data_IF_277211978426
#
_entry.id   IF_277211978426
#
_cell.length_a   1.000
_cell.length_b   1.000
_cell.length_c   1.000
_cell.angle_alpha   90.00
_cell.angle_beta   90.00
_cell.angle_gamma   90.00
#
_symmetry.space_group_name_H-M   'P 1'
#
loop_
_entity.id
_entity.type
_entity.pdbx_description
1 polymer ?
#
# COMPACT_ATOMS: atom_id res chain seq x y z
N UNK A 1 -20.49 9.13 -6.48
CA UNK A 1 -19.43 9.10 -6.10
C UNK A 1 -19.26 8.44 -5.06
N UNK A 2 -17.98 7.55 -5.20
CA UNK A 2 -17.68 6.62 -4.26
C UNK A 2 -17.31 7.28 -2.54
N UNK A 3 -17.25 6.34 -1.74
CA UNK A 3 -17.05 6.79 -0.18
C UNK A 3 -15.14 7.07 -0.70
N UNK A 4 -14.67 6.58 -0.96
CA UNK A 4 -13.40 6.39 -1.29
C UNK A 4 -12.96 7.51 -2.42
N UNK A 5 -13.89 7.91 -2.77
CA UNK A 5 -13.64 9.35 -4.06
C UNK A 5 -13.42 10.29 -3.38
N UNK A 6 -14.81 10.57 -2.64
CA UNK A 6 -15.16 11.46 -1.31
C UNK A 6 -13.88 12.05 -0.63
N UNK A 7 -13.33 10.84 0.06
CA UNK A 7 -12.17 11.00 1.04
C UNK A 7 -11.04 11.11 0.11
N UNK A 8 -10.66 10.77 -0.75
CA UNK A 8 -9.32 11.48 -1.93
C UNK A 8 -9.88 12.75 -1.85
N UNK A 9 -10.80 13.57 -2.33
CA UNK A 9 -11.30 14.73 -2.39
C UNK A 9 -11.51 15.87 -1.27
N UNK A 10 -11.27 15.47 -0.37
CA UNK A 10 -11.11 15.91 1.01
C UNK A 10 -9.33 16.36 1.85
N UNK A 11 -9.12 14.90 1.01
CA UNK A 11 -7.38 15.23 1.43
C UNK A 11 -6.88 16.32 0.62
N UNK A 12 -7.48 16.34 -0.88
CA UNK A 12 -7.12 17.16 -1.66
C UNK A 12 -7.33 19.16 -1.49
N UNK A 13 -8.34 18.92 -0.74
CA UNK A 13 -9.16 20.33 -0.62
C UNK A 13 -8.21 21.01 0.34
N UNK A 14 -8.22 19.86 1.71
CA UNK A 14 -7.49 20.26 2.90
C UNK A 14 -6.29 20.75 2.26
N UNK A 15 -5.06 20.08 1.64
CA UNK A 15 -3.94 20.19 1.06
C UNK A 15 -4.07 21.54 0.69
N UNK A 16 -4.93 21.56 -0.53
CA UNK A 16 -5.01 23.16 -1.29
C UNK A 16 -5.43 24.36 -0.42
N UNK A 17 -6.17 24.09 0.43
CA UNK A 17 -6.64 25.23 1.39
C UNK A 17 -5.73 25.75 2.45
N UNK A 18 -4.30 25.04 2.81
CA UNK A 18 -3.39 25.22 3.24
C UNK A 18 -2.17 25.92 2.25
N UNK A 19 -2.45 25.42 1.22
CA UNK A 19 -0.82 25.83 0.49
C UNK A 19 0.03 25.13 0.25
N UNK A 20 -0.05 24.10 0.35
CA UNK A 20 0.81 22.96 0.60
C UNK A 20 0.96 22.26 -0.92
N UNK A 21 2.37 22.69 -1.01
CA UNK A 21 2.43 22.42 -2.47
C UNK A 21 4.03 21.67 -2.34
N UNK A 22 4.04 20.55 -1.71
CA UNK A 22 5.34 19.47 -1.55
C UNK A 22 5.80 19.22 -3.29
N UNK A 23 7.05 18.80 -3.37
CA UNK A 23 7.23 18.40 -4.92
C UNK A 23 7.37 16.73 -4.89
N UNK A 24 6.94 16.46 -6.05
CA UNK A 24 6.99 15.08 -6.38
C UNK A 24 7.75 13.97 -5.66
N UNK A 25 9.24 14.58 -5.43
CA UNK A 25 10.17 13.88 -4.83
C UNK A 25 10.17 13.73 -3.30
N UNK A 26 9.34 15.13 -2.27
CA UNK A 26 9.31 15.06 -1.32
C UNK A 26 7.65 14.38 -1.00
N UNK A 27 6.76 14.00 -1.71
CA UNK A 27 5.66 12.95 -1.46
C UNK A 27 5.98 11.85 -1.48
N UNK A 28 6.85 11.57 -2.49
CA UNK A 28 7.60 10.06 -2.91
C UNK A 28 8.85 9.57 -1.51
N UNK A 29 9.38 10.74 -1.01
CA UNK A 29 10.03 10.30 0.51
C UNK A 29 8.97 9.91 1.65
N UNK A 30 7.78 11.30 1.58
CA UNK A 30 7.14 10.73 3.08
C UNK A 30 6.27 9.82 2.71
N UNK A 31 6.06 8.98 1.80
CA UNK A 31 5.51 8.07 1.61
C UNK A 31 6.55 6.95 2.32
N UNK A 32 7.59 6.51 1.84
CA UNK A 32 8.48 5.87 2.45
C UNK A 32 8.56 6.08 3.69
N UNK A 33 8.84 7.41 4.53
CA UNK A 33 8.88 7.28 5.86
C UNK A 33 7.93 7.31 7.02
N UNK A 34 6.34 7.79 6.46
CA UNK A 34 5.39 7.06 6.76
C UNK A 34 4.79 5.26 7.18
N UNK A 35 5.49 4.57 6.13
CA UNK A 35 5.35 3.46 5.74
C UNK A 35 6.72 2.70 6.69
N UNK A 36 8.09 3.37 7.01
CA UNK A 36 8.94 3.27 8.03
C UNK A 36 8.30 3.11 9.65
N UNK A 37 7.30 4.28 9.81
CA UNK A 37 6.74 4.79 11.35
C UNK A 37 5.80 3.90 11.28
N UNK A 38 5.10 3.18 9.98
CA UNK A 38 4.05 1.84 10.36
C UNK A 38 5.04 0.14 10.86
N UNK A 39 5.98 0.45 10.25
CA UNK A 39 6.84 -0.77 10.26
C UNK A 39 7.07 -1.19 11.95
N UNK A 40 8.04 0.59 12.34
CA UNK A 40 8.20 0.40 13.70
C UNK A 40 7.11 0.01 14.42
N UNK A 41 5.84 0.72 14.43
CA UNK A 41 4.90 -0.51 15.45
C UNK A 41 5.21 -1.75 15.79
N UNK A 42 5.76 -2.72 14.43
CA UNK A 42 5.92 -3.95 15.18
C UNK A 42 7.36 -4.45 14.99
N UNK A 43 8.10 -3.26 15.09
CA UNK A 43 10.06 -3.75 15.78
C UNK A 43 10.52 -4.14 16.67
N UNK A 44 9.51 -4.36 17.88
CA UNK A 44 10.23 -4.79 19.16
C UNK A 44 9.11 -5.80 19.40
N UNK A 45 7.76 -6.17 18.65
CA UNK A 45 6.80 -6.97 19.34
C UNK A 45 7.66 -8.38 19.16
N UNK A 46 8.31 -9.28 20.15
CA UNK A 46 8.48 -10.36 19.83
C UNK A 46 7.28 -11.86 19.92
N UNK A 47 6.24 -11.21 19.76
CA UNK A 47 5.05 -12.08 19.93
C UNK A 47 4.85 -12.49 18.45
N UNK A 48 5.66 -11.98 17.21
CA UNK A 48 5.46 -11.88 15.76
C UNK A 48 5.16 -13.26 15.05
N UNK A 49 5.05 -13.93 16.12
CA UNK A 49 4.87 -15.53 15.20
C UNK A 49 3.05 -15.71 15.52
N UNK A 50 2.42 -15.14 15.64
CA UNK A 50 1.18 -15.46 16.35
C UNK A 50 0.21 -14.33 16.26
N UNK A 51 0.37 -12.74 15.60
CA UNK A 51 -0.39 -11.63 15.90
C UNK A 51 -1.82 -12.11 15.17
N UNK A 52 -2.60 -12.23 15.60
CA UNK A 52 -4.40 -12.31 15.22
C UNK A 52 -5.09 -10.87 15.19
N UNK A 53 -4.31 -9.91 14.64
CA UNK A 53 -4.95 -8.61 14.13
C UNK A 53 -4.22 -7.52 15.10
N UNK A 54 -5.05 -6.61 14.94
CA UNK A 54 -3.94 -4.90 15.89
C UNK A 54 -4.63 -5.42 17.53
N UNK A 55 -4.01 -5.01 18.02
CA UNK A 55 -4.16 -5.12 19.61
C UNK A 55 -5.10 -3.51 20.16
N UNK A 56 -6.54 -3.25 20.67
CA UNK A 56 -7.04 -2.11 20.76
C UNK A 56 -5.81 -1.03 20.97
N UNK A 57 -5.00 -1.40 22.34
CA UNK A 57 -3.98 -0.15 22.28
C UNK A 57 -3.10 0.48 21.37
N UNK A 58 -3.20 -0.46 20.40
CA UNK A 58 -2.26 -0.41 19.35
C UNK A 58 -2.78 0.42 18.07
N UNK A 59 -4.19 0.63 17.92
CA UNK A 59 -5.50 0.78 17.41
C UNK A 59 -5.11 1.99 16.50
N UNK A 60 -4.96 2.67 17.31
CA UNK A 60 -4.81 4.28 17.01
C UNK A 60 -3.74 4.68 16.42
N UNK A 61 -2.81 4.56 17.37
CA UNK A 61 -1.16 4.57 16.39
C UNK A 61 -0.75 3.85 15.02
N UNK A 62 -1.61 2.73 15.15
CA UNK A 62 -1.11 1.63 13.86
C UNK A 62 -1.83 2.84 12.68
N UNK A 63 -3.32 3.06 13.34
CA UNK A 63 -4.74 4.05 12.14
C UNK A 63 -3.76 5.04 11.74
N UNK A 64 -2.79 6.06 12.35
CA UNK A 64 -2.27 7.03 12.31
C UNK A 64 -1.60 6.95 11.13
N UNK A 65 -0.65 5.92 11.08
CA UNK A 65 0.46 6.12 10.56
C UNK A 65 -0.16 5.18 8.96
N UNK A 66 -1.09 4.00 9.10
CA UNK A 66 -1.84 4.04 8.10
C UNK A 66 -2.53 5.01 7.32
N UNK A 67 -3.48 5.97 8.03
CA UNK A 67 -3.78 6.90 7.53
C UNK A 67 -2.64 7.93 6.60
N UNK A 68 -1.32 8.25 7.64
CA UNK A 68 -0.38 8.58 6.94
C UNK A 68 -0.17 8.45 5.67
N UNK A 69 0.46 7.10 5.38
CA UNK A 69 0.81 6.26 4.32
C UNK A 69 -0.26 6.93 2.99
N UNK A 70 -1.26 6.57 3.40
CA UNK A 70 -2.37 7.09 2.11
C UNK A 70 -2.39 8.46 1.48
N UNK A 71 -3.00 9.25 3.16
CA UNK A 71 -2.54 10.62 2.93
C UNK A 71 -1.90 11.15 1.76
N UNK A 72 -0.13 10.48 1.82
CA UNK A 72 0.84 11.17 1.32
C UNK A 72 0.65 10.21 -0.14
N UNK A 73 0.42 9.02 -0.18
CA UNK A 73 0.02 8.71 -1.63
C UNK A 73 -1.11 9.26 -2.66
N UNK A 74 -1.84 9.44 -1.97
CA UNK A 74 -3.21 10.56 -2.70
C UNK A 74 -2.41 11.56 -2.95
N UNK A 75 -1.93 12.35 -2.24
CA UNK A 75 -1.26 13.87 -2.64
C UNK A 75 -0.12 13.67 -3.87
N UNK A 76 0.52 12.29 -3.50
CA UNK A 76 1.44 12.11 -4.65
C UNK A 76 1.12 12.04 -5.83
N UNK A 77 -0.08 11.15 -6.03
CA UNK A 77 -1.43 11.16 -6.98
C UNK A 77 -2.12 11.77 -7.72
N UNK A 78 -2.40 12.89 -7.13
CA UNK A 78 -2.45 14.10 -7.58
C UNK A 78 -1.86 15.23 -8.47
N UNK A 79 -0.41 15.15 -7.14
CA UNK A 79 0.60 15.79 -8.09
C UNK A 79 1.38 15.75 -9.01
N UNK A 80 1.08 14.28 -9.70
CA UNK A 80 1.72 13.39 -10.60
C UNK A 80 0.37 13.81 -11.49
N UNK A 81 -0.45 13.73 -11.50
CA UNK A 81 -1.67 13.19 -12.35
C UNK A 81 -2.11 11.57 -12.43
N UNK A 82 -1.64 11.33 -11.69
CA UNK A 82 -1.83 9.61 -11.59
C UNK A 82 -3.21 9.46 -11.50
N UNK A 83 -3.67 8.78 -12.29
CA UNK A 83 -5.63 8.13 -11.80
C UNK A 83 -5.16 7.04 -10.93
N UNK A 84 -5.04 7.16 -9.60
CA UNK A 84 -4.88 5.91 -8.83
C UNK A 84 -5.85 4.90 -8.83
N UNK A 85 -7.22 5.11 -9.25
CA UNK A 85 -8.13 4.00 -9.45
C UNK A 85 -8.26 3.24 -10.77
N UNK A 86 -7.32 3.72 -11.77
CA UNK A 86 -6.94 3.21 -12.81
C UNK A 86 -5.55 2.47 -12.95
N UNK A 87 -4.51 2.59 -11.99
CA UNK A 87 -3.22 2.29 -12.10
C UNK A 87 -3.78 0.77 -11.22
N UNK A 88 -4.73 0.56 -10.10
CA UNK A 88 -4.85 0.21 -9.24
C UNK A 88 -5.43 -1.21 -9.86
N UNK A 89 -6.60 -0.68 -10.47
CA UNK A 89 -7.16 -1.61 -11.33
C UNK A 89 -6.23 -2.52 -12.53
N UNK A 90 -5.63 -1.42 -13.51
CA UNK A 90 -4.50 -2.29 -14.29
C UNK A 90 -3.46 -3.14 -13.32
N UNK A 91 -3.20 -2.86 -12.53
CA UNK A 91 -2.51 -3.67 -11.27
C UNK A 91 -3.05 -5.20 -11.34
N UNK A 92 -4.17 -4.71 -10.96
CA UNK A 92 -4.98 -6.11 -10.31
C UNK A 92 -5.66 -7.33 -11.56
N UNK A 93 -5.83 -6.52 -12.83
CA UNK A 93 -5.61 -7.14 -14.20
C UNK A 93 -4.49 -8.34 -14.21
N UNK A 94 -2.88 -7.22 -14.18
CA UNK A 94 -1.63 -7.53 -14.21
C UNK A 94 -1.51 -9.14 -12.97
N UNK A 95 -1.64 -8.43 -12.20
CA UNK A 95 -2.31 -9.51 -11.20
C UNK A 95 -2.54 -10.94 -11.28
N UNK A 96 -3.81 -10.73 -11.77
CA UNK A 96 -4.50 -12.13 -12.07
C UNK A 96 -3.89 -12.84 -13.05
N UNK A 97 -3.60 -12.03 -14.44
CA UNK A 97 -2.83 -13.08 -15.24
C UNK A 97 -1.62 -13.44 -14.72
N UNK A 98 -0.91 -13.42 -13.69
CA UNK A 98 0.63 -13.58 -13.62
C UNK A 98 0.01 -14.47 -11.81
N UNK A 99 -1.28 -14.63 -11.48
CA UNK A 99 -0.71 -15.32 -10.76
C UNK A 99 -2.52 -15.52 -10.27
N UNK A 100 -3.33 -16.38 -11.33
CA UNK A 100 -4.07 -16.83 -11.23
C UNK A 100 -5.27 -17.60 -10.18
N UNK A 101 -6.59 -17.29 -9.89
CA UNK A 101 -7.46 -17.67 -8.62
C UNK A 101 -7.07 -19.32 -8.80
N UNK A 102 -7.32 -20.21 -9.60
CA UNK A 102 -6.85 -22.01 -9.70
C UNK A 102 -5.71 -22.02 -9.48
N UNK A 103 -4.39 -21.29 -9.25
CA UNK A 103 -3.18 -21.47 -8.73
C UNK A 103 -3.19 -21.54 -7.09
N UNK A 104 -4.37 -20.62 -6.49
CA UNK A 104 -4.09 -20.74 -5.26
C UNK A 104 -5.86 -21.44 -4.70
N UNK A 105 -6.29 -22.40 -5.61
CA UNK A 105 -7.15 -23.24 -5.22
C UNK A 105 -6.44 -24.58 -3.90
N UNK A 106 -6.69 -24.45 -2.92
CA UNK A 106 -6.38 -25.69 -2.18
C UNK A 106 -5.26 -25.02 -1.11
N UNK A 107 -4.85 -25.67 -0.30
CA UNK A 107 -4.14 -25.49 0.67
C UNK A 107 -2.37 -24.60 0.22
N UNK A 108 -2.99 -23.34 0.25
CA UNK A 108 -1.51 -22.27 -0.03
C UNK A 108 -0.66 -21.85 1.00
N UNK A 109 0.46 -21.93 0.82
CA UNK A 109 1.53 -21.60 2.40
C UNK A 109 2.44 -20.84 1.30
N UNK A 110 3.47 -20.66 2.59
CA UNK A 110 4.17 -19.28 2.58
C UNK A 110 5.37 -20.29 1.36
N UNK A 111 5.54 -21.27 1.28
CA UNK A 111 6.47 -21.85 0.57
C UNK A 111 5.66 -21.82 -0.57
N UNK A 112 4.73 -22.64 -1.26
CA UNK A 112 3.85 -22.52 -1.87
C UNK A 112 4.20 -20.11 -3.05
N UNK A 113 3.67 -19.58 -2.31
CA UNK A 113 4.12 -18.61 -2.84
C UNK A 113 5.29 -18.00 -3.11
N UNK A 114 6.29 -18.06 -2.46
CA UNK A 114 7.29 -17.85 -2.63
C UNK A 114 8.11 -18.48 -3.61
N UNK A 115 7.58 -19.71 -3.72
CA UNK A 115 7.92 -20.50 -5.26
C UNK A 115 7.70 -19.91 -6.62
N UNK A 116 6.50 -19.52 -6.29
CA UNK A 116 5.93 -18.70 -7.66
C UNK A 116 6.39 -17.23 -7.92
N UNK A 117 6.57 -16.64 -7.04
CA UNK A 117 7.67 -15.34 -6.85
C UNK A 117 9.01 -15.85 -7.64
N UNK A 118 9.49 -16.54 -7.34
CA UNK A 118 10.88 -17.46 -7.65
C UNK A 118 10.64 -17.58 -9.11
N UNK A 119 9.97 -18.16 -9.66
CA UNK A 119 9.38 -18.57 -10.75
C UNK A 119 9.07 -17.24 -12.35
N UNK A 120 8.80 -16.89 -11.63
CA UNK A 120 8.55 -15.09 -12.45
C UNK A 120 9.45 -14.09 -11.96
N UNK A 121 10.37 -13.64 -11.06
CA UNK A 121 11.48 -13.65 -11.57
C UNK A 121 12.87 -14.11 -12.34
N UNK A 122 12.76 -15.38 -12.17
CA UNK A 122 13.49 -15.95 -13.58
C UNK A 122 13.29 -15.83 -14.77
N UNK A 123 11.77 -16.02 -14.91
CA UNK A 123 11.59 -15.76 -16.45
C UNK A 123 11.55 -14.51 -16.72
N UNK A 124 11.87 -13.45 -15.96
CA UNK A 124 11.88 -12.03 -16.25
C UNK A 124 13.54 -11.64 -16.61
N UNK A 125 14.31 -12.42 -16.02
CA UNK A 125 15.51 -12.02 -16.53
C UNK A 125 16.22 -12.17 -17.20
N UNK A 126 14.93 -13.68 -18.26
CA UNK A 126 15.74 -13.70 -20.03
C UNK A 126 14.36 -12.79 -20.62
N UNK A 127 14.16 -12.00 -20.63
CA UNK A 127 13.69 -10.59 -21.55
C UNK A 127 14.64 -9.67 -21.15
#
# INVERSE_FOLDING_TARGET
>A
MGKLDTLIQEIIRFNKARGWTPTQVDLAKSVVIEAAELLEKYQWDESDRNIKGIEPKNYEEVGEEVADVFWYLVTFCEATSINLEKVVKDKIDKNEKKYPEEMFKGKHNDKFYKSQKRKYRAKRKKI
#
